data_IF_794885691510
#
_entry.id   IF_794885691510
#
_cell.length_a   1.000
_cell.length_b   1.000
_cell.length_c   1.000
_cell.angle_alpha   90.00
_cell.angle_beta   90.00
_cell.angle_gamma   90.00
#
_symmetry.space_group_name_H-M   'P 1'
#
loop_
_entity.id
_entity.type
_entity.pdbx_description
1 polymer ?
#
# COMPACT_ATOMS: atom_id res chain seq x y z
N UNK A 1 -11.65 27.81 -0.61
CA UNK A 1 -10.95 26.83 -0.82
C UNK A 1 -9.83 25.68 0.12
N UNK A 2 -9.79 26.45 1.24
CA UNK A 2 -9.90 25.77 3.15
C UNK A 2 -10.65 25.28 3.49
N UNK A 3 -11.03 24.17 3.02
CA UNK A 3 -12.39 22.93 3.69
C UNK A 3 -12.39 21.45 2.77
N UNK A 4 -11.44 21.34 2.08
CA UNK A 4 -11.59 19.89 1.44
C UNK A 4 -10.92 18.60 1.44
N UNK A 5 -10.26 18.90 2.89
CA UNK A 5 -9.59 17.60 3.57
C UNK A 5 -8.30 17.44 2.63
N UNK A 6 -8.21 18.03 1.78
CA UNK A 6 -6.37 17.34 0.96
C UNK A 6 -5.33 17.32 1.99
N UNK A 7 -5.00 16.13 2.26
CA UNK A 7 -3.86 15.50 2.54
C UNK A 7 -4.72 14.69 4.04
N UNK A 8 -5.59 14.48 4.78
CA UNK A 8 -5.96 13.79 5.96
C UNK A 8 -5.41 12.51 5.54
N UNK A 9 -4.55 11.82 6.80
CA UNK A 9 -4.22 10.58 6.27
C UNK A 9 -3.03 10.25 5.62
N UNK A 10 -2.44 10.96 5.03
CA UNK A 10 -1.06 11.55 4.17
C UNK A 10 0.07 10.74 5.24
N UNK A 11 0.63 9.43 4.90
CA UNK A 11 1.79 9.25 5.51
C UNK A 11 3.18 8.91 4.97
N UNK A 12 4.09 9.89 5.82
CA UNK A 12 5.20 10.03 4.90
C UNK A 12 6.33 8.45 4.56
N UNK A 13 6.43 8.03 3.85
CA UNK A 13 7.10 6.69 3.44
C UNK A 13 8.32 6.38 4.13
N UNK A 14 9.49 7.78 3.87
CA UNK A 14 10.07 7.42 4.77
C UNK A 14 10.52 7.74 6.34
N UNK A 15 9.40 7.72 7.05
CA UNK A 15 9.30 7.81 8.18
C UNK A 15 8.99 6.25 9.26
N UNK A 16 8.49 5.55 8.00
CA UNK A 16 7.95 4.23 8.30
C UNK A 16 8.99 3.11 8.50
N UNK A 17 9.55 2.04 9.50
CA UNK A 17 10.17 1.74 10.13
C UNK A 17 10.61 0.28 8.34
N UNK A 18 9.98 0.23 7.64
CA UNK A 18 9.88 -0.54 6.73
C UNK A 18 10.25 0.18 4.90
N UNK A 19 10.03 1.69 5.43
CA UNK A 19 10.53 2.38 3.94
C UNK A 19 9.28 2.14 3.25
N UNK A 20 7.77 1.36 3.59
CA UNK A 20 6.93 1.20 3.06
C UNK A 20 5.86 1.84 3.34
N UNK A 21 4.95 2.67 3.36
CA UNK A 21 3.63 2.82 4.14
C UNK A 21 2.57 2.19 3.44
N UNK A 22 2.04 1.75 4.18
CA UNK A 22 0.63 0.76 3.84
C UNK A 22 -0.32 1.73 3.86
N UNK A 23 0.00 3.08 2.68
CA UNK A 23 -1.37 3.78 2.74
C UNK A 23 -2.03 3.63 1.82
N UNK A 24 -3.38 3.68 1.26
CA UNK A 24 -3.85 3.71 0.11
C UNK A 24 -3.52 5.16 -1.11
N UNK A 25 -2.91 4.82 -2.26
CA UNK A 25 -2.56 5.89 -2.85
C UNK A 25 -3.33 5.98 -4.12
N UNK A 26 -3.93 4.95 -4.31
CA UNK A 26 -5.29 4.93 -5.22
C UNK A 26 -6.06 5.20 -5.00
N UNK A 27 -7.51 6.35 -5.55
CA UNK A 27 -8.74 6.19 -4.72
C UNK A 27 -9.37 4.78 -4.77
N UNK A 28 -10.43 4.40 -3.84
CA UNK A 28 -11.18 3.94 -3.96
C UNK A 28 -11.97 2.76 -4.77
N UNK A 29 -12.55 3.44 -5.61
CA UNK A 29 -12.93 3.29 -7.31
C UNK A 29 -11.67 2.27 -7.98
N UNK A 30 -10.79 3.02 -7.72
CA UNK A 30 -9.07 2.49 -8.07
C UNK A 30 -8.34 1.45 -7.59
N UNK A 31 -8.32 0.88 -6.85
CA UNK A 31 -8.05 0.49 -5.49
C UNK A 31 -7.32 -0.97 -6.41
N UNK A 32 -8.20 -1.59 -6.85
CA UNK A 32 -7.47 -3.01 -7.42
C UNK A 32 -7.15 -3.08 -9.07
N UNK A 33 -6.86 -1.65 -9.78
CA UNK A 33 -6.64 -1.38 -10.56
C UNK A 33 -4.71 -1.53 -10.90
N UNK A 34 -4.23 -2.58 -11.46
CA UNK A 34 -2.78 -2.30 -11.80
C UNK A 34 -2.72 -1.79 -13.53
N UNK A 35 -1.75 -0.68 -13.32
CA UNK A 35 -1.32 -0.38 -14.80
C UNK A 35 -0.06 -0.29 -15.28
N UNK A 36 0.60 -0.87 -14.84
CA UNK A 36 2.41 -1.13 -14.42
C UNK A 36 2.33 -2.77 -14.80
N UNK A 37 2.99 -3.53 -15.68
CA UNK A 37 3.06 -4.93 -15.84
C UNK A 37 4.57 -4.74 -16.50
N UNK A 38 5.91 -5.15 -15.41
CA UNK A 38 6.62 -5.40 -16.00
C UNK A 38 7.59 -6.47 -16.77
N UNK A 39 8.14 -6.19 -18.05
CA UNK A 39 8.31 -7.51 -18.71
C UNK A 39 9.28 -7.93 -18.44
N UNK A 40 9.91 -9.41 -18.25
CA UNK A 40 11.37 -10.12 -18.36
C UNK A 40 12.67 -9.54 -18.42
N UNK A 41 12.77 -8.85 -19.43
CA UNK A 41 13.51 -8.51 -20.88
C UNK A 41 14.65 -7.11 -20.15
N UNK A 42 15.94 -7.24 -19.85
CA UNK A 42 16.86 -6.39 -19.25
C UNK A 42 16.45 -6.34 -17.76
N UNK A 43 16.62 -4.75 -17.33
CA UNK A 43 16.23 -4.00 -16.35
C UNK A 43 15.30 -4.17 -15.96
N UNK A 44 13.72 -4.43 -16.62
CA UNK A 44 12.58 -4.67 -16.26
C UNK A 44 12.75 -5.94 -15.04
N UNK A 45 13.13 -6.98 -15.23
CA UNK A 45 13.29 -8.30 -14.40
C UNK A 45 13.66 -7.81 -13.33
N UNK A 46 14.54 -7.08 -12.98
CA UNK A 46 15.35 -6.64 -11.64
C UNK A 46 13.79 -5.84 -10.73
N UNK A 47 13.15 -4.72 -11.61
CA UNK A 47 12.22 -4.28 -11.17
C UNK A 47 11.32 -4.81 -10.77
N UNK A 48 10.69 -5.90 -11.74
CA UNK A 48 9.69 -6.77 -11.49
C UNK A 48 9.96 -7.64 -10.14
N UNK A 49 10.81 -8.23 -9.89
CA UNK A 49 11.45 -9.07 -8.79
C UNK A 49 11.01 -7.83 -7.07
N UNK A 50 11.28 -6.61 -7.22
CA UNK A 50 11.69 -5.65 -6.15
C UNK A 50 10.01 -5.31 -6.00
N UNK A 51 9.30 -5.22 -7.21
CA UNK A 51 7.88 -4.74 -6.93
C UNK A 51 6.93 -5.81 -6.54
N UNK A 52 7.24 -7.40 -6.74
CA UNK A 52 6.71 -8.24 -6.17
C UNK A 52 7.16 -8.28 -4.69
N UNK A 53 8.16 -7.93 -4.24
CA UNK A 53 9.26 -7.82 -2.97
C UNK A 53 7.94 -7.02 -1.84
N UNK A 54 7.85 -5.87 -2.55
CA UNK A 54 7.05 -4.81 -2.48
C UNK A 54 5.82 -5.10 -1.87
N UNK A 55 5.22 -6.10 -2.80
CA UNK A 55 3.65 -6.19 -2.99
C UNK A 55 3.78 -7.36 -1.69
N UNK A 56 5.09 -8.36 -1.51
CA UNK A 56 4.19 -9.32 -0.77
C UNK A 56 4.73 -8.56 1.06
N UNK A 57 5.67 -7.70 1.20
CA UNK A 57 5.64 -6.54 2.14
C UNK A 57 4.49 -6.09 2.59
N UNK A 58 3.58 -5.26 1.77
CA UNK A 58 2.37 -4.87 2.29
C UNK A 58 1.34 -5.78 2.08
N UNK A 59 0.98 -7.08 1.29
CA UNK A 59 0.11 -7.74 2.31
C UNK A 59 0.27 -8.73 3.17
N UNK A 60 1.26 -8.74 4.00
CA UNK A 60 1.94 -8.82 5.26
C UNK A 60 1.76 -7.88 5.97
N UNK A 61 1.41 -7.06 6.10
CA UNK A 61 1.11 -5.25 6.70
C UNK A 61 -0.29 -5.25 7.13
N UNK A 62 -0.61 -5.35 5.77
CA UNK A 62 -2.48 -5.68 5.53
C UNK A 62 -3.07 -6.67 6.31
N UNK A 63 -2.44 -7.13 6.84
CA UNK A 63 -3.52 -8.65 7.13
C UNK A 63 -4.08 -7.96 8.07
N UNK A 64 -5.18 -7.66 8.49
CA UNK A 64 -6.10 -7.06 9.67
C UNK A 64 -5.71 -7.80 11.20
N UNK A 65 -5.33 -7.42 12.17
CA UNK A 65 -5.79 -7.88 13.23
C UNK A 65 -7.07 -7.86 13.54
N UNK A 66 -7.14 -9.13 13.65
CA UNK A 66 -8.81 -9.34 13.79
C UNK A 66 -8.74 -8.89 15.00
N UNK A 67 -10.18 -7.62 15.18
CA UNK A 67 -10.51 -7.18 16.20
C UNK A 67 -11.43 -7.93 17.11
N UNK A 68 -10.34 -8.19 18.14
CA UNK A 68 -11.64 -8.86 19.38
C UNK A 68 -13.36 -8.37 19.54
N UNK A 69 -13.61 -8.88 19.37
CA UNK A 69 -15.26 -8.60 19.06
C UNK A 69 -15.61 -9.54 20.70
N UNK A 70 -14.97 -8.58 21.38
CA UNK A 70 -15.81 -8.57 22.64
C UNK A 70 -17.02 -8.16 22.92
N UNK A 71 -17.87 -8.36 22.93
CA UNK A 71 -19.58 -8.74 23.17
C UNK A 71 -19.72 -8.15 24.61
N UNK A 72 -19.86 -6.95 25.40
CA UNK A 72 -19.99 -6.62 26.43
C UNK A 72 -21.73 -6.87 26.37
N UNK A 73 -22.38 -7.45 27.05
CA UNK A 73 -23.37 -7.79 27.19
C UNK A 73 -23.55 -7.63 28.84
#
# INVERSE_FOLDING_TARGET
MKGLGYGQGYQYAHDVQGKVADMQCLPDNLRDRVYYEPTNEGAEKQLRERLEEIKSRRSRASRPKKADSKTES
#
